data_IF_851326471981
#
_entry.id   IF_851326471981
#
_cell.length_a   1.000
_cell.length_b   1.000
_cell.length_c   1.000
_cell.angle_alpha   90.00
_cell.angle_beta   90.00
_cell.angle_gamma   90.00
#
_symmetry.space_group_name_H-M   'P 1'
#
loop_
_entity.id
_entity.type
_entity.pdbx_description
1 polymer ?
#
# COMPACT_ATOMS: atom_id res chain seq x y z
N UNK A 1 12.50 0.14 6.71
CA UNK A 1 11.67 0.38 7.21
C UNK A 1 11.14 -0.54 8.46
N UNK A 2 11.39 -2.08 8.02
CA UNK A 2 11.00 -2.46 10.01
C UNK A 2 11.37 -2.33 11.31
N UNK A 3 12.72 -1.43 10.95
CA UNK A 3 13.33 -0.75 12.02
C UNK A 3 12.73 0.34 12.40
N UNK A 4 11.93 1.02 12.03
CA UNK A 4 11.52 2.36 12.32
C UNK A 4 9.93 2.71 12.63
N UNK A 5 9.46 1.53 11.48
CA UNK A 5 7.71 1.65 12.15
C UNK A 5 7.23 0.91 13.02
N UNK A 6 5.93 1.36 13.80
CA UNK A 6 5.10 0.65 14.49
C UNK A 6 4.21 -0.41 14.15
N UNK A 7 3.36 -0.07 13.37
CA UNK A 7 2.79 -0.76 12.17
C UNK A 7 3.31 -0.70 10.62
N UNK A 8 3.05 -1.35 9.78
CA UNK A 8 2.72 -1.57 8.62
C UNK A 8 1.60 -2.34 7.59
N UNK A 9 0.79 -1.55 7.09
CA UNK A 9 0.29 -1.82 5.55
C UNK A 9 0.84 -2.82 4.73
N UNK A 10 0.01 -3.59 4.09
CA UNK A 10 0.90 -4.15 2.77
C UNK A 10 -0.43 -4.10 2.07
N UNK A 11 -0.96 -3.48 1.16
CA UNK A 11 -1.49 -3.52 0.36
C UNK A 11 -1.56 -3.93 -1.33
N UNK A 12 -2.34 -3.51 -2.66
CA UNK A 12 -1.58 -3.37 -4.10
C UNK A 12 -1.55 -4.71 -4.43
N UNK A 13 -0.72 -4.86 -5.54
CA UNK A 13 -0.17 -5.86 -6.10
C UNK A 13 1.16 -6.81 -5.19
N UNK A 14 1.40 -6.34 -4.35
CA UNK A 14 2.66 -6.93 -3.29
C UNK A 14 1.82 -7.67 -2.15
N UNK A 15 0.54 -7.46 -1.58
CA UNK A 15 0.06 -8.31 -1.04
C UNK A 15 -0.56 -9.84 -1.43
N UNK A 16 -0.42 -10.11 -2.63
CA UNK A 16 -1.04 -11.06 -3.16
C UNK A 16 0.09 -12.30 -2.87
N UNK A 17 1.36 -11.75 -3.11
CA UNK A 17 3.21 -12.39 -2.86
C UNK A 17 3.40 -12.82 -1.32
N UNK A 18 2.97 -12.05 -0.52
CA UNK A 18 2.27 -12.26 0.81
C UNK A 18 1.64 -12.96 1.32
N UNK A 19 0.42 -12.97 0.72
CA UNK A 19 -1.12 -14.30 1.23
C UNK A 19 -0.55 -15.36 0.40
N UNK A 20 -0.23 -15.29 -0.40
CA UNK A 20 0.41 -16.87 -0.93
C UNK A 20 1.06 -17.56 -0.48
N UNK A 21 2.25 -16.37 -0.10
CA UNK A 21 3.50 -17.58 1.07
C UNK A 21 3.02 -17.87 2.34
N UNK A 22 2.43 -17.17 3.35
CA UNK A 22 2.07 -17.07 4.64
C UNK A 22 0.41 -17.81 4.45
N UNK A 23 -0.32 -18.18 3.65
CA UNK A 23 -1.43 -18.45 3.94
C UNK A 23 -1.85 -19.34 3.41
N UNK A 24 -0.99 -19.92 1.98
CA UNK A 24 -1.60 -20.83 0.87
C UNK A 24 -2.44 -20.00 0.14
N UNK A 25 -2.78 -18.82 0.57
CA UNK A 25 -3.87 -18.52 -0.29
C UNK A 25 -3.68 -18.61 -2.04
N UNK A 26 -5.14 -18.69 -2.65
CA UNK A 26 -5.24 -18.99 -4.25
C UNK A 26 -5.32 -17.77 -5.02
N UNK A 27 -4.51 -17.04 -5.58
CA UNK A 27 -4.61 -15.81 -6.68
C UNK A 27 -5.02 -15.66 -7.81
N UNK A 28 -5.47 -16.47 -8.06
CA UNK A 28 -5.73 -16.61 -9.50
C UNK A 28 -4.73 -16.13 -10.57
N UNK A 29 -4.89 -15.02 -11.50
CA UNK A 29 -3.79 -14.23 -12.06
C UNK A 29 -3.06 -12.96 -11.51
N UNK A 30 -3.47 -12.87 -10.55
CA UNK A 30 -2.77 -11.86 -9.47
C UNK A 30 -1.31 -11.68 -9.39
N UNK A 31 -0.80 -10.74 -9.62
CA UNK A 31 0.75 -9.89 -9.89
C UNK A 31 1.39 -10.76 -8.41
N UNK A 32 2.51 -11.55 -9.02
CA UNK A 32 3.37 -12.71 -8.18
C UNK A 32 4.69 -12.32 -8.08
N UNK A 33 5.21 -12.13 -7.26
CA UNK A 33 6.66 -11.80 -7.34
C UNK A 33 7.67 -12.53 -6.80
N UNK A 34 8.32 -13.86 -7.99
CA UNK A 34 8.88 -15.26 -6.78
C UNK A 34 9.78 -15.02 -6.31
N UNK A 35 10.89 -13.48 -6.94
CA UNK A 35 11.91 -13.56 -5.98
C UNK A 35 11.51 -12.49 -4.81
N UNK A 36 10.52 -11.82 -4.53
CA UNK A 36 10.12 -11.41 -3.47
C UNK A 36 9.54 -12.05 -2.61
N UNK A 37 9.02 -13.51 -2.82
CA UNK A 37 8.57 -14.47 -1.97
C UNK A 37 9.48 -15.22 -1.33
N UNK A 38 10.61 -15.50 -1.58
CA UNK A 38 11.57 -15.81 -0.70
C UNK A 38 12.21 -15.29 0.29
N UNK A 39 11.80 -13.94 0.55
CA UNK A 39 12.32 -12.83 1.56
C UNK A 39 11.01 -12.88 2.73
N UNK A 40 9.64 -13.34 2.19
CA UNK A 40 8.50 -13.20 2.74
C UNK A 40 8.50 -13.45 4.63
N UNK A 41 9.03 -14.65 4.45
CA UNK A 41 9.18 -15.50 5.68
C UNK A 41 10.09 -14.44 6.79
N UNK A 42 11.72 -13.84 6.18
CA UNK A 42 12.43 -13.40 6.82
C UNK A 42 11.67 -11.64 7.31
N UNK A 43 10.90 -11.39 6.54
CA UNK A 43 10.38 -9.68 6.61
C UNK A 43 9.76 -10.28 7.72
N UNK A 44 8.81 -11.09 7.58
CA UNK A 44 7.47 -11.28 8.83
C UNK A 44 8.22 -11.82 10.38
N UNK A 45 9.25 -12.47 10.34
CA UNK A 45 10.48 -12.97 11.00
C UNK A 45 11.18 -11.37 11.97
N UNK A 46 11.39 -10.66 11.36
CA UNK A 46 11.88 -9.40 11.44
C UNK A 46 10.58 -8.29 11.95
N UNK A 47 10.05 -8.92 11.26
CA UNK A 47 8.75 -7.31 11.97
C UNK A 47 8.34 -8.23 13.07
N UNK A 48 8.03 -9.49 13.60
CA UNK A 48 7.76 -9.70 14.76
C UNK A 48 8.77 -9.45 16.36
N UNK A 49 10.15 -9.53 15.29
CA UNK A 49 11.42 -9.45 16.50
C UNK A 49 11.01 -8.03 16.95
N UNK A 50 11.15 -6.81 15.77
CA UNK A 50 10.76 -5.40 16.46
C UNK A 50 9.33 -5.32 16.68
N UNK A 51 8.54 -6.05 17.10
CA UNK A 51 7.43 -5.88 17.14
C UNK A 51 6.36 -4.92 15.89
N UNK A 52 6.67 -4.77 15.14
CA UNK A 52 5.26 -4.29 14.20
C UNK A 52 4.14 -5.38 14.05
N UNK A 53 3.39 -4.22 14.01
CA UNK A 53 2.20 -4.94 13.46
C UNK A 53 2.28 -5.19 11.78
N UNK A 54 1.84 -6.08 11.59
CA UNK A 54 1.57 -6.12 10.18
C UNK A 54 0.11 -6.11 9.92
N UNK A 55 -0.19 -5.54 8.95
CA UNK A 55 -1.65 -5.45 8.37
C UNK A 55 -1.85 -6.18 6.77
N UNK A 56 -2.23 -7.17 6.46
CA UNK A 56 -2.45 -7.44 5.16
C UNK A 56 -4.05 -7.54 4.85
N UNK A 57 -4.53 -7.52 3.26
CA UNK A 57 -5.86 -7.44 2.94
C UNK A 57 -6.74 -8.65 3.93
N UNK A 58 -7.89 -8.47 3.97
CA UNK A 58 -8.37 -9.73 4.03
C UNK A 58 -9.73 -10.46 2.91
N UNK A 59 -10.23 -9.04 2.29
CA UNK A 59 -10.98 -9.23 0.85
C UNK A 59 -10.30 -8.38 -0.26
N UNK A 60 -10.91 -8.66 -1.60
CA UNK A 60 -10.26 -8.06 -2.25
C UNK A 60 -11.50 -7.98 -3.53
N UNK A 61 -11.26 -6.26 -4.34
CA UNK A 61 -12.12 -6.23 -5.67
C UNK A 61 -11.48 -7.17 -6.46
N UNK A 62 -12.58 -8.24 -7.55
CA UNK A 62 -11.45 -9.35 -8.89
C UNK A 62 -11.76 -8.45 -9.81
N UNK A 63 -11.34 -9.03 -11.09
CA UNK A 63 -11.72 -8.55 -12.28
C UNK A 63 -11.30 -10.19 -13.12
N UNK A 64 -12.36 -10.24 -13.99
CA UNK A 64 -11.84 -11.31 -14.81
C UNK A 64 -10.55 -10.84 -16.20
N UNK A 65 -10.34 -9.64 -16.27
CA UNK A 65 -8.88 -9.22 -17.18
C UNK A 65 -8.82 -7.75 -16.21
N UNK A 66 -7.61 -7.85 -16.89
CA UNK A 66 -7.02 -6.23 -16.67
C UNK A 66 -7.58 -5.19 -17.17
N UNK A 67 -8.56 -4.40 -17.50
CA UNK A 67 -9.63 -3.54 -18.15
C UNK A 67 -10.74 -2.61 -17.36
N UNK A 68 -10.80 -1.69 -17.48
CA UNK A 68 -11.29 -0.53 -16.98
C UNK A 68 -12.79 -1.40 -16.72
N UNK A 69 -13.54 -1.82 -18.33
CA UNK A 69 -14.76 -2.54 -18.17
C UNK A 69 -14.75 -4.09 -18.29
N UNK A 70 -14.07 -4.30 -17.60
CA UNK A 70 -13.76 -5.78 -16.67
C UNK A 70 -15.59 -6.29 -15.89
N UNK A 71 -15.26 -7.42 -16.34
CA UNK A 71 -16.49 -8.19 -15.13
C UNK A 71 -15.91 -8.25 -13.88
N UNK A 72 -16.73 -7.02 -12.55
CA UNK A 72 -16.58 -7.13 -11.45
C UNK A 72 -16.81 -8.40 -10.59
N UNK A 73 -15.78 -8.88 -9.68
CA UNK A 73 -15.52 -9.81 -8.70
C UNK A 73 -15.77 -9.93 -7.12
N UNK A 74 -15.86 -10.10 -6.53
CA UNK A 74 -15.41 -10.36 -5.32
C UNK A 74 -14.73 -11.46 -4.67
N UNK A 75 -13.07 -11.41 -3.56
CA UNK A 75 -12.89 -12.89 -3.19
C UNK A 75 -12.33 -12.28 -1.77
N UNK A 76 -12.39 -13.10 -0.86
CA UNK A 76 -11.84 -13.49 0.52
C UNK A 76 -10.43 -13.88 0.63
N UNK A 77 -9.69 -14.38 1.20
CA UNK A 77 -8.39 -14.37 1.73
C UNK A 77 -8.50 -16.22 2.04
N UNK A 78 -9.37 -16.47 2.33
CA UNK A 78 -10.10 -17.95 2.65
C UNK A 78 -10.62 -18.58 1.32
N UNK A 79 -11.71 -18.02 0.13
CA UNK A 79 -12.38 -18.65 -0.61
C UNK A 79 -11.13 -18.55 -1.93
N UNK A 80 -9.76 -17.46 -1.52
CA UNK A 80 -8.55 -17.00 -2.68
C UNK A 80 -9.83 -16.40 -3.95
N UNK A 81 -9.02 -16.52 -4.96
CA UNK A 81 -9.50 -15.42 -6.50
C UNK A 81 -9.46 -16.91 -7.32
N UNK A 82 -10.45 -16.93 -7.83
CA UNK A 82 -10.34 -18.16 -8.96
C UNK A 82 -9.38 -18.28 -10.17
N UNK A 83 -9.22 -19.15 -10.64
CA UNK A 83 -8.55 -18.98 -11.86
C UNK A 83 -8.85 -18.15 -12.71
N UNK A 84 -8.20 -17.68 -13.77
CA UNK A 84 -8.37 -16.55 -14.79
C UNK A 84 -9.07 -15.21 -13.98
N UNK A 85 -9.08 -15.18 -13.29
CA UNK A 85 -9.75 -13.69 -12.20
C UNK A 85 -8.24 -12.69 -11.48
N UNK A 86 -8.44 -11.97 -11.42
CA UNK A 86 -7.28 -10.99 -11.24
C UNK A 86 -7.91 -10.23 -10.18
N UNK A 87 -6.84 -10.08 -8.67
CA UNK A 87 -7.44 -9.11 -8.24
C UNK A 87 -6.65 -7.50 -8.01
N UNK A 88 -7.62 -6.64 -7.80
CA UNK A 88 -7.21 -5.01 -8.39
C UNK A 88 -7.51 -4.03 -7.47
N UNK A 89 -7.96 -4.40 -6.38
CA UNK A 89 -8.05 -3.40 -5.62
C UNK A 89 -8.19 -4.30 -4.12
N UNK A 90 -8.72 -3.46 -3.03
CA UNK A 90 -8.55 -4.02 -1.68
C UNK A 90 -10.41 -3.98 -1.59
N UNK A 91 -11.01 -5.28 -1.11
CA UNK A 91 -12.81 -5.61 -0.32
C UNK A 91 -12.70 -4.33 0.10
N UNK A 92 -13.87 -4.21 0.72
CA UNK A 92 -14.45 -3.37 1.62
C UNK A 92 -14.24 -4.05 3.35
N UNK A 93 -14.32 -5.32 3.30
CA UNK A 93 -13.75 -5.35 4.68
C UNK A 93 -12.32 -4.94 5.06
N UNK A 94 -11.06 -5.20 4.21
CA UNK A 94 -9.71 -4.24 4.24
C UNK A 94 -9.82 -2.98 4.65
N UNK A 95 -10.71 -2.36 3.33
CA UNK A 95 -10.53 -0.42 3.51
C UNK A 95 -11.19 -0.66 5.01
N UNK A 96 -12.08 -0.66 5.88
CA UNK A 96 -12.45 -0.36 6.84
C UNK A 96 -11.12 -1.04 7.77
N UNK A 97 -10.28 -2.32 8.36
CA UNK A 97 -9.31 -2.75 8.80
C UNK A 97 -8.03 -1.76 8.64
N UNK A 98 -7.92 -1.33 7.54
CA UNK A 98 -7.08 -0.16 6.74
C UNK A 98 -6.87 1.56 7.84
N UNK A 99 -8.33 1.53 7.59
CA UNK A 99 -8.86 2.63 7.83
C UNK A 99 -8.28 3.32 9.63
N UNK A 100 -8.20 1.87 10.29
CA UNK A 100 -7.84 2.14 12.17
C UNK A 100 -6.90 2.16 12.40
N UNK A 101 -5.70 1.54 11.27
CA UNK A 101 -4.10 1.90 11.77
C UNK A 101 -3.89 3.46 11.53
N UNK A 102 -4.24 3.86 10.10
CA UNK A 102 -4.32 5.18 9.74
C UNK A 102 -4.61 6.10 10.63
N UNK A 103 -5.97 6.08 11.11
CA UNK A 103 -6.24 6.66 11.86
C UNK A 103 -5.62 6.78 13.43
N UNK A 104 -4.92 6.49 13.58
CA UNK A 104 -4.40 6.22 14.97
C UNK A 104 -3.24 6.99 15.08
N UNK A 105 -2.25 6.79 13.77
CA UNK A 105 -0.83 6.78 13.86
C UNK A 105 -0.92 8.42 14.04
N UNK A 106 0.35 8.98 14.26
CA UNK A 106 0.89 10.27 14.72
C UNK A 106 1.75 10.67 13.33
N UNK A 107 2.14 9.52 12.69
CA UNK A 107 2.98 9.64 11.25
C UNK A 107 2.68 8.73 10.67
N UNK A 108 1.69 8.97 9.48
CA UNK A 108 1.85 8.25 8.14
C UNK A 108 3.29 8.50 6.54
N UNK A 109 3.52 7.42 6.29
CA UNK A 109 4.15 7.30 5.39
C UNK A 109 3.29 6.41 4.35
N UNK A 110 3.27 6.81 3.22
CA UNK A 110 2.10 6.18 2.24
C UNK A 110 3.05 6.10 0.77
N UNK A 111 3.39 4.70 0.64
CA UNK A 111 3.77 4.88 -0.69
C UNK A 111 2.84 3.35 -1.37
N UNK A 112 2.40 3.86 -2.98
CA UNK A 112 1.91 2.68 -3.15
C UNK A 112 0.40 3.17 -3.39
N UNK A 113 -0.59 3.00 -4.32
CA UNK A 113 -1.79 2.77 -3.94
C UNK A 113 -2.63 1.21 -3.24
N UNK A 114 -3.18 1.25 -3.10
CA UNK A 114 -3.91 -0.17 -2.71
C UNK A 114 -4.83 -0.94 -3.74
N UNK A 115 -4.64 -0.30 -4.95
CA UNK A 115 -5.39 -1.11 -5.72
C UNK A 115 -5.09 -0.45 -7.59
N UNK A 116 -5.99 -0.92 -8.90
CA UNK A 116 -5.89 -0.18 -9.71
C UNK A 116 -6.41 0.85 -10.06
N UNK A 117 -6.14 2.39 -9.23
CA UNK A 117 -6.87 3.63 -9.24
C UNK A 117 -7.10 4.09 -10.37
N UNK A 118 -6.57 4.07 -11.63
CA UNK A 118 -6.45 4.59 -12.83
C UNK A 118 -7.94 4.21 -13.27
N UNK A 119 -8.44 2.86 -12.73
CA UNK A 119 -9.79 2.45 -13.39
C UNK A 119 -11.04 2.26 -12.00
N UNK A 120 -11.97 3.67 -12.86
CA UNK A 120 -13.20 3.56 -11.46
C UNK A 120 -13.83 2.80 -10.45
N UNK A 121 -13.85 1.17 -11.13
CA UNK A 121 -14.03 0.39 -10.73
C UNK A 121 -13.35 -0.61 -9.48
N UNK A 122 -11.83 0.21 -9.70
CA UNK A 122 -10.89 -0.85 -9.09
C UNK A 122 -9.88 1.01 -7.97
N UNK A 123 -10.61 1.88 -7.59
CA UNK A 123 -10.35 3.00 -7.19
C UNK A 123 -10.56 2.97 -5.96
N UNK A 124 -11.94 2.05 -5.25
CA UNK A 124 -12.20 2.72 -4.33
C UNK A 124 -11.73 2.39 -3.02
N UNK A 125 -10.83 1.55 -3.09
CA UNK A 125 -9.84 1.09 -1.56
C UNK A 125 -8.47 2.35 -1.86
N UNK A 126 -8.08 2.49 -2.21
CA UNK A 126 -7.36 3.59 -2.67
C UNK A 126 -8.17 4.92 -2.45
N UNK A 127 -9.16 5.46 -2.62
CA UNK A 127 -9.94 6.29 -2.24
C UNK A 127 -9.93 6.48 -1.21
N UNK A 128 -10.85 5.17 -0.07
CA UNK A 128 -10.78 5.35 1.26
C UNK A 128 -9.76 5.55 1.82
N UNK A 129 -8.45 4.86 1.68
CA UNK A 129 -7.32 4.98 2.17
C UNK A 129 -6.46 7.04 1.95
N UNK A 130 -6.92 6.92 0.92
CA UNK A 130 -6.61 8.51 0.40
C UNK A 130 -7.25 9.10 1.55
N UNK A 131 -8.66 9.64 1.57
CA UNK A 131 -9.68 9.81 2.41
C UNK A 131 -9.39 9.85 4.03
N UNK A 132 -9.00 8.68 4.38
CA UNK A 132 -8.46 8.15 5.80
C UNK A 132 -7.14 9.20 6.23
N UNK A 133 -6.49 8.95 5.42
CA UNK A 133 -4.91 10.13 5.28
C UNK A 133 -4.77 11.14 5.45
N UNK A 134 -6.20 11.71 4.76
CA UNK A 134 -7.09 13.27 4.86
C UNK A 134 -7.17 13.34 6.51
N UNK A 135 -7.97 12.90 6.53
CA UNK A 135 -8.68 13.12 7.77
C UNK A 135 -7.68 13.03 8.93
N UNK A 136 -6.87 11.97 9.04
CA UNK A 136 -5.94 12.13 10.27
C UNK A 136 -5.06 13.03 10.15
N UNK A 137 -4.44 13.31 8.47
CA UNK A 137 -3.79 14.72 8.81
C UNK A 137 -4.66 16.05 9.39
N UNK A 138 -5.89 16.31 8.94
CA UNK A 138 -6.09 17.57 9.87
C UNK A 138 -6.30 17.33 11.09
N UNK A 139 -6.68 16.31 11.79
CA UNK A 139 -6.92 15.71 12.81
C UNK A 139 -4.94 15.69 13.55
N UNK A 140 -4.07 16.45 12.82
CA UNK A 140 -2.84 16.88 13.33
C UNK A 140 -1.53 15.55 13.25
N UNK A 141 -2.27 14.57 12.55
CA UNK A 141 -1.00 13.60 12.43
C UNK A 141 0.10 14.03 10.90
N UNK A 142 1.18 13.62 11.44
CA UNK A 142 2.01 13.91 10.17
C UNK A 142 1.70 12.92 8.90
N UNK A 143 1.94 13.54 7.88
CA UNK A 143 1.34 12.74 6.32
C UNK A 143 2.49 12.91 5.34
N UNK A 144 3.26 11.81 5.64
CA UNK A 144 3.90 12.02 3.67
C UNK A 144 3.73 11.03 2.49
N UNK A 145 3.40 11.53 1.81
CA UNK A 145 3.02 10.88 -0.05
C UNK A 145 4.43 10.49 -0.35
N UNK A 146 4.68 9.55 -0.68
CA UNK A 146 5.88 9.42 -1.27
C UNK A 146 5.23 7.95 -2.73
N UNK A 147 6.02 8.53 -3.61
CA UNK A 147 6.13 7.75 -4.94
C UNK A 147 5.31 8.63 -6.30
N UNK A 148 5.59 8.08 -7.20
CA UNK A 148 4.78 9.16 -8.18
C UNK A 148 3.55 8.67 -8.27
N UNK A 149 2.89 7.25 -8.10
CA UNK A 149 1.24 7.02 -8.30
C UNK A 149 0.38 7.35 -7.30
N UNK A 150 1.51 7.08 -6.02
CA UNK A 150 0.50 7.63 -5.01
C UNK A 150 -0.08 9.62 -4.86
N UNK A 151 1.42 10.58 -5.32
CA UNK A 151 1.54 11.62 -5.92
C UNK A 151 0.02 11.77 -6.80
N UNK A 152 0.03 11.18 -7.31
CA UNK A 152 -0.90 11.06 -8.67
C UNK A 152 -1.96 10.84 -8.19
N UNK A 153 -2.31 9.83 -7.09
CA UNK A 153 -3.50 9.82 -6.75
C UNK A 153 -3.90 11.15 -5.56
N UNK A 154 -3.05 12.23 -5.03
CA UNK A 154 -3.52 12.93 -4.70
C UNK A 154 -4.31 14.09 -5.54
N UNK A 155 -3.34 14.15 -6.70
CA UNK A 155 -3.78 15.12 -7.50
C UNK A 155 -5.09 14.99 -8.17
N UNK A 156 -5.50 13.20 -8.58
CA UNK A 156 -6.37 12.89 -9.13
C UNK A 156 -7.83 13.43 -8.34
N UNK A 157 -7.72 13.38 -7.24
CA UNK A 157 -8.89 13.40 -6.09
C UNK A 157 -8.54 15.15 -4.95
N UNK A 158 -7.55 16.01 -5.54
CA UNK A 158 -7.68 17.52 -4.98
C UNK A 158 -7.39 17.20 -3.73
N UNK A 159 -6.21 16.34 -3.59
CA UNK A 159 -5.87 16.30 -1.81
C UNK A 159 -4.37 16.94 -1.65
N UNK A 160 -3.51 17.40 -2.59
CA UNK A 160 -2.34 17.89 -2.26
C UNK A 160 -2.06 18.74 -1.29
N UNK A 161 -3.27 19.52 -1.42
CA UNK A 161 -2.78 20.84 0.05
C UNK A 161 -3.26 20.42 1.45
N UNK A 162 -3.72 18.91 1.40
CA UNK A 162 -4.78 18.31 2.47
C UNK A 162 -4.03 17.55 3.33
N UNK A 163 -2.53 17.47 2.77
CA UNK A 163 -1.28 16.26 3.39
C UNK A 163 -0.49 16.84 3.94
N UNK A 164 0.22 16.73 4.57
CA UNK A 164 1.49 17.50 5.63
C UNK A 164 2.90 17.73 4.06
N UNK A 165 2.75 16.19 3.25
CA UNK A 165 3.78 16.39 2.45
C UNK A 165 3.59 15.77 1.19
N UNK A 166 3.94 16.09 0.30
CA UNK A 166 3.54 15.25 -1.18
C UNK A 166 5.21 15.63 -1.68
N UNK A 167 5.75 14.35 -1.74
CA UNK A 167 6.98 14.30 -2.35
C UNK A 167 7.11 14.30 -4.21
N UNK A 168 7.54 15.03 -4.77
CA UNK A 168 8.27 15.04 -5.83
C UNK A 168 9.56 13.97 -5.99
N UNK A 169 10.04 13.60 -5.24
CA UNK A 169 11.58 12.93 -5.55
C UNK A 169 11.36 11.69 -5.96
N UNK A 170 10.04 11.13 -6.14
CA UNK A 170 9.79 9.63 -6.78
C UNK A 170 10.87 8.32 -6.30
N UNK A 171 11.88 8.25 -6.82
CA UNK A 171 12.59 7.16 -6.41
C UNK A 171 13.63 7.35 -5.27
N UNK A 172 14.46 9.07 -5.38
CA UNK A 172 15.25 9.27 -4.50
C UNK A 172 14.16 9.75 -2.95
N UNK A 173 12.98 9.79 -2.84
CA UNK A 173 12.40 9.80 -1.46
C UNK A 173 12.39 8.16 -1.13
N UNK A 174 12.40 7.11 -1.99
CA UNK A 174 12.11 5.57 -2.00
C UNK A 174 13.70 5.41 -0.75
N UNK A 175 14.80 5.56 -1.69
CA UNK A 175 16.22 5.30 -1.15
C UNK A 175 16.23 6.10 -0.13
N UNK A 176 15.52 7.90 0.69
CA UNK A 176 15.75 7.90 1.37
C UNK A 176 15.00 7.30 2.47
N UNK A 177 14.09 6.74 2.41
CA UNK A 177 13.22 6.09 3.17
C UNK A 177 13.54 4.47 3.56
N UNK A 178 14.41 3.76 2.50
CA UNK A 178 15.85 3.01 2.88
C UNK A 178 16.61 2.97 3.68
N UNK A 179 16.92 4.27 3.70
CA UNK A 179 17.92 4.69 4.86
C UNK A 179 19.69 4.57 3.92
N UNK A 180 19.56 5.36 2.53
CA UNK A 180 20.51 5.12 1.82
C UNK A 180 20.78 6.53 1.77
N UNK A 181 22.48 6.71 1.85
CA UNK A 181 23.06 7.95 1.22
C UNK A 181 22.20 8.96 -0.24
N UNK A 182 21.76 9.58 -0.08
CA UNK A 182 21.01 10.49 -1.34
C UNK A 182 22.79 11.08 -1.41
N UNK A 183 23.45 11.06 -2.54
CA UNK A 183 24.49 11.61 -3.01
C UNK A 183 24.69 13.33 -3.36
N UNK A 184 23.65 13.45 -3.93
CA UNK A 184 23.04 15.03 -3.96
C UNK A 184 22.87 15.55 -2.45
N UNK A 185 22.46 15.54 -1.50
CA UNK A 185 22.33 15.78 -0.16
C UNK A 185 23.58 15.65 0.82
N UNK A 186 24.29 14.33 0.21
CA UNK A 186 25.63 14.33 1.08
C UNK A 186 27.21 15.32 1.09
N UNK A 187 26.11 15.80 -1.02
CA UNK A 187 27.32 17.09 -1.31
C UNK A 187 26.69 18.03 -0.67
N UNK A 188 25.96 18.94 0.16
CA UNK A 188 25.81 19.73 0.72
C UNK A 188 26.04 20.45 1.88
N UNK A 189 26.88 21.35 1.97
CA UNK A 189 27.56 21.97 3.07
C UNK A 189 26.40 21.95 3.96
N UNK A 190 27.31 21.66 5.64
CA UNK A 190 26.58 22.23 6.72
C UNK A 190 25.98 23.59 6.41
N UNK A 191 25.06 23.26 7.62
CA UNK A 191 24.92 24.88 7.72
C UNK A 191 25.13 25.84 8.66
#
# INVERSE_FOLDING_TARGET
MLDKVNEMIIGGGMAFTFLKVLKGMKIGNSLYDEEGSKIVGNLMEKAAKNGVKMHLPADFTTADKFDEKAAVGSATVETGIPDGWIGLDVGPQTIEAFKEPILRAKTVVWNGPAGVFEFDNFSKGTKALMDAVVSATAKGTITIIGGGDTATCCAKWGTEDKVSHVSTGGGASLELLEGKTLPGVAALSDA
#
